data_IF_451371462394
#
_entry.id   IF_451371462394
#
_cell.length_a   1.000
_cell.length_b   1.000
_cell.length_c   1.000
_cell.angle_alpha   90.00
_cell.angle_beta   90.00
_cell.angle_gamma   90.00
#
_symmetry.space_group_name_H-M   'P 1'
#
loop_
_entity.id
_entity.type
_entity.pdbx_description
1 polymer ?
#
# COMPACT_ATOMS: atom_id res chain seq x y z
N UNK A 1 -13.65 0.41 -7.57
CA UNK A 1 -12.76 -0.91 -8.82
C UNK A 1 -11.26 -0.57 -9.11
N UNK A 2 -11.03 0.72 -9.29
CA UNK A 2 -9.52 0.59 -9.93
C UNK A 2 -8.70 0.40 -8.76
N UNK A 3 -9.28 0.92 -7.53
CA UNK A 3 -7.56 0.39 -7.01
C UNK A 3 -7.13 -1.21 -6.83
N UNK A 4 -8.63 -2.26 -6.49
CA UNK A 4 -8.25 -4.07 -6.67
C UNK A 4 -7.99 -4.26 -7.85
N UNK A 5 -7.77 -3.88 -9.22
CA UNK A 5 -7.49 -3.95 -10.73
C UNK A 5 -5.82 -3.60 -10.59
N UNK A 6 -5.76 -2.36 -9.92
CA UNK A 6 -4.45 -1.66 -9.98
C UNK A 6 -3.38 -2.84 -9.00
N UNK A 7 -3.91 -3.07 -8.22
CA UNK A 7 -3.21 -3.76 -6.78
C UNK A 7 -2.98 -5.49 -7.69
N UNK A 8 -4.20 -5.89 -7.53
CA UNK A 8 -3.82 -7.32 -8.14
C UNK A 8 -3.95 -7.56 -9.61
N UNK A 9 -3.93 -7.10 -10.32
CA UNK A 9 -3.54 -7.05 -11.80
C UNK A 9 -2.43 -6.93 -12.67
N UNK A 10 -1.91 -5.73 -11.84
CA UNK A 10 -1.05 -4.51 -12.61
C UNK A 10 0.32 -4.66 -11.77
N UNK A 11 0.02 -3.62 -10.67
CA UNK A 11 1.33 -3.58 -9.16
C UNK A 11 1.47 -5.27 -8.50
N UNK A 12 0.67 -5.69 -8.20
CA UNK A 12 0.68 -6.88 -7.58
C UNK A 12 1.41 -8.16 -8.00
N UNK A 13 1.47 -8.54 -9.44
CA UNK A 13 2.28 -9.77 -10.42
C UNK A 13 3.87 -9.21 -10.05
N UNK A 14 3.91 -7.96 -10.47
CA UNK A 14 5.26 -7.12 -11.24
C UNK A 14 5.84 -6.75 -9.89
N UNK A 15 5.84 -6.75 -8.43
CA UNK A 15 5.71 -6.43 -7.40
C UNK A 15 6.22 -7.43 -6.79
N UNK A 16 5.93 -8.48 -6.56
CA UNK A 16 5.51 -9.79 -5.67
C UNK A 16 7.11 -10.42 -6.74
N UNK A 17 7.15 -10.33 -7.88
CA UNK A 17 8.18 -10.97 -8.63
C UNK A 17 9.21 -10.83 -8.57
N UNK A 18 9.54 -8.96 -8.44
CA UNK A 18 10.52 -8.21 -8.54
C UNK A 18 11.08 -8.45 -7.09
N UNK A 19 10.40 -7.53 -6.10
CA UNK A 19 11.09 -7.88 -4.97
C UNK A 19 10.34 -8.97 -3.55
N UNK A 20 9.55 -10.23 -3.89
CA UNK A 20 8.99 -11.18 -2.95
C UNK A 20 8.87 -10.83 -1.42
N UNK A 21 8.24 -9.88 -1.49
CA UNK A 21 7.96 -9.53 0.38
C UNK A 21 7.44 -10.65 1.03
N UNK A 22 8.58 -10.99 2.60
CA UNK A 22 7.95 -11.67 3.14
C UNK A 22 6.84 -10.80 4.41
N UNK A 23 5.87 -11.17 4.91
CA UNK A 23 5.53 -10.62 5.74
C UNK A 23 4.80 -11.97 7.05
N UNK A 24 5.12 -11.22 8.53
CA UNK A 24 4.72 -11.90 9.73
C UNK A 24 3.37 -11.04 10.37
N UNK A 25 2.42 -12.24 10.57
CA UNK A 25 1.57 -11.36 11.54
C UNK A 25 0.15 -11.00 10.78
N UNK A 26 0.42 -11.10 9.44
CA UNK A 26 -0.82 -10.39 8.41
C UNK A 26 -2.35 -10.52 9.33
N UNK A 27 -2.58 -11.83 9.79
CA UNK A 27 -4.05 -11.87 10.85
C UNK A 27 -3.84 -11.23 11.74
N UNK A 28 -3.05 -10.96 12.31
CA UNK A 28 -3.01 -9.67 13.30
C UNK A 28 -3.68 -8.22 13.38
N UNK A 29 -4.01 -8.29 11.39
CA UNK A 29 -4.78 -7.04 10.84
C UNK A 29 -6.58 -7.59 10.93
N UNK A 30 -7.50 -6.28 11.72
CA UNK A 30 -8.75 -6.82 11.96
C UNK A 30 -9.47 -7.14 10.41
N UNK A 31 -9.83 -7.80 9.95
CA UNK A 31 -10.69 -8.36 8.62
C UNK A 31 -11.78 -7.40 8.83
N UNK A 32 -12.71 -6.81 9.85
CA UNK A 32 -13.41 -5.62 9.58
C UNK A 32 -13.25 -4.53 10.63
N UNK A 33 -13.79 -3.56 10.38
CA UNK A 33 -14.02 -2.78 11.62
C UNK A 33 -13.01 -1.34 11.43
N UNK A 34 -12.45 -0.37 12.02
CA UNK A 34 -11.53 0.63 11.63
C UNK A 34 -10.63 0.38 12.32
N UNK A 35 -8.85 0.48 11.69
CA UNK A 35 -8.18 0.16 12.29
C UNK A 35 -6.99 1.78 11.86
N UNK A 36 -5.90 1.50 12.92
CA UNK A 36 -5.04 2.56 12.38
C UNK A 36 -3.42 1.56 12.78
N UNK A 37 -2.86 1.61 11.35
CA UNK A 37 -1.66 0.78 11.23
C UNK A 37 -0.33 1.77 11.41
N UNK A 38 -0.01 1.73 12.67
CA UNK A 38 1.17 2.25 12.95
C UNK A 38 2.07 1.36 12.61
N UNK A 39 3.10 2.25 11.47
CA UNK A 39 4.59 1.89 11.16
C UNK A 39 5.46 2.82 11.70
N UNK A 40 6.84 2.20 11.31
CA UNK A 40 8.18 3.26 11.09
C UNK A 40 8.07 3.80 10.00
N UNK A 41 8.61 4.60 9.37
CA UNK A 41 8.50 5.32 8.11
C UNK A 41 10.17 5.34 7.24
N UNK A 42 10.82 4.14 6.44
CA UNK A 42 12.07 4.36 6.44
C UNK A 42 12.32 4.89 4.71
N UNK A 43 10.67 4.60 4.02
CA UNK A 43 10.75 5.00 2.34
C UNK A 43 9.68 5.16 2.07
N UNK A 44 9.63 6.26 0.79
CA UNK A 44 8.28 6.28 0.20
C UNK A 44 7.97 5.16 -0.25
N UNK A 45 8.73 3.90 -0.04
CA UNK A 45 8.28 3.00 -0.86
C UNK A 45 7.40 1.88 0.48
N UNK A 46 7.10 2.48 1.71
CA UNK A 46 6.04 1.88 2.40
C UNK A 46 4.87 1.95 2.30
N UNK A 47 4.35 2.92 1.34
CA UNK A 47 3.26 3.71 0.69
C UNK A 47 2.79 2.73 -0.44
N UNK A 48 3.76 1.76 -0.95
CA UNK A 48 3.63 0.86 -1.79
C UNK A 48 3.59 -0.80 -1.34
N UNK A 49 4.31 -0.96 -0.59
CA UNK A 49 4.80 -2.36 0.07
C UNK A 49 3.72 -2.80 0.89
N UNK A 50 3.55 -2.05 1.94
CA UNK A 50 2.03 -2.21 2.84
C UNK A 50 0.95 -2.47 2.44
N UNK A 51 0.58 -1.60 1.38
CA UNK A 51 -0.97 -2.02 1.14
C UNK A 51 -0.58 -2.99 -0.17
N UNK A 52 0.33 -3.15 -0.95
CA UNK A 52 0.66 -4.59 -1.21
C UNK A 52 -0.42 -6.07 -0.85
N UNK A 53 0.87 -5.72 0.62
CA UNK A 53 0.57 -7.08 1.92
C UNK A 53 -0.24 -7.58 2.60
N UNK A 54 -0.84 -6.04 2.81
CA UNK A 54 -2.52 -6.13 3.61
C UNK A 54 -3.32 -6.50 2.68
N UNK A 55 -4.52 -7.25 3.37
CA UNK A 55 -5.80 -7.81 2.82
C UNK A 55 -6.66 -7.19 2.06
N UNK A 56 -6.86 -5.52 3.00
CA UNK A 56 -7.81 -4.38 3.49
C UNK A 56 -6.90 -3.35 2.56
N UNK A 57 -7.94 -2.50 2.00
CA UNK A 57 -7.53 -1.28 1.29
C UNK A 57 -6.37 -0.31 2.74
N UNK A 58 -5.31 0.05 2.38
CA UNK A 58 -4.54 1.24 3.60
C UNK A 58 -4.75 2.22 2.93
N UNK A 59 -4.72 3.62 3.65
CA UNK A 59 -4.54 4.84 3.12
C UNK A 59 -3.75 5.59 3.85
N UNK A 60 -2.91 6.07 3.36
CA UNK A 60 -1.94 7.19 4.09
C UNK A 60 -2.18 8.38 4.02
N UNK A 61 -1.78 9.39 4.97
CA UNK A 61 -1.76 10.71 5.11
C UNK A 61 -0.65 10.91 4.04
N UNK A 62 -1.65 11.57 2.89
CA UNK A 62 -0.45 12.24 1.61
C UNK A 62 -0.19 13.60 1.97
N UNK A 63 0.71 14.48 1.29
CA UNK A 63 1.05 15.65 1.02
C UNK A 63 0.22 16.38 0.42
N UNK A 64 -0.30 17.84 0.08
CA UNK A 64 -1.17 18.19 -0.33
C UNK A 64 -0.37 18.47 -2.00
N UNK A 65 0.79 18.34 -1.91
CA UNK A 65 1.61 18.69 -3.04
C UNK A 65 2.13 17.89 -4.19
N UNK A 66 1.55 16.62 -3.11
CA UNK A 66 0.96 15.04 -4.28
C UNK A 66 0.05 15.61 -5.20
N UNK A 67 -1.16 16.50 -4.69
CA UNK A 67 -2.02 16.63 -5.67
C UNK A 67 -2.09 17.90 -6.81
N UNK A 68 -1.60 18.61 -5.89
CA UNK A 68 -1.76 19.92 -6.28
C UNK A 68 -0.32 20.81 -6.91
N UNK A 69 0.85 19.97 -7.11
CA UNK A 69 2.47 19.73 -7.51
C UNK A 69 2.25 20.44 -9.00
N UNK A 70 3.10 21.18 -9.65
CA UNK A 70 3.47 21.46 -11.31
C UNK A 70 4.37 19.77 -12.23
N UNK A 71 4.04 19.72 -12.59
CA UNK A 71 4.84 18.81 -13.74
C UNK A 71 4.42 17.75 -14.23
N UNK A 72 5.14 16.79 -14.72
CA UNK A 72 4.03 15.60 -15.42
C UNK A 72 3.53 14.44 -14.74
N UNK A 73 1.84 14.09 -14.75
CA UNK A 73 1.35 13.25 -14.43
C UNK A 73 1.36 11.79 -14.89
#
# INVERSE_FOLDING_TARGET
MFYWVMKRIFLGPVLRLLFRPWVKGLDNVPAQGAAIIASNHLSFSDSIFMPLTVRRPVVFLAKSEYFMGTGVK
#
